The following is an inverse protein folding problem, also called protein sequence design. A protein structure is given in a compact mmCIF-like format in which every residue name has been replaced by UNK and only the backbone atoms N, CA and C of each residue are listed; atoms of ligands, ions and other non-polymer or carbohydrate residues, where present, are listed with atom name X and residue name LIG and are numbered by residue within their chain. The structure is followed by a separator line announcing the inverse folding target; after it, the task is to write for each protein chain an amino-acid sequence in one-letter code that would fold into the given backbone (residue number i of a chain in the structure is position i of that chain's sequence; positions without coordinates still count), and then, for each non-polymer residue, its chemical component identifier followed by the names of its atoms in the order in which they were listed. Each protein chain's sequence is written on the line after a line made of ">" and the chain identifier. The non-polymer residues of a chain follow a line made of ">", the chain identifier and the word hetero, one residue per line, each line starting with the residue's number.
data_IF_140449664569
#
_entry.id   IF_140449664569
#
_cell.length_a   1.000
_cell.length_b   1.000
_cell.length_c   1.000
_cell.angle_alpha   90.00
_cell.angle_beta   90.00
_cell.angle_gamma   90.00
#
_symmetry.space_group_name_H-M   'P 1'
#
loop_
_entity.id
_entity.type
_entity.pdbx_description
1 polymer ?
#
# COMPACT_ATOMS: atom_id res chain seq x y z
N UNK A 1 -29.35 11.90 -4.03
CA UNK A 1 -28.48 12.26 -2.61
C UNK A 1 -27.20 12.49 -3.01
N UNK A 2 -26.40 13.18 -2.70
CA UNK A 2 -25.25 14.31 -3.20
C UNK A 2 -24.56 13.36 -3.58
N UNK A 3 -23.55 12.93 -4.18
CA UNK A 3 -22.64 12.47 -4.63
C UNK A 3 -21.08 12.75 -4.33
N UNK A 4 -20.56 13.64 -3.42
CA UNK A 4 -19.74 14.37 -2.79
C UNK A 4 -19.29 14.08 -1.82
N UNK A 5 -18.89 13.03 -1.02
CA UNK A 5 -18.43 13.19 0.50
C UNK A 5 -17.20 11.66 0.33
N UNK A 6 -16.94 11.13 -0.20
CA UNK A 6 -15.95 9.80 -0.87
C UNK A 6 -14.76 10.56 -1.19
N UNK A 7 -14.44 11.81 -1.28
CA UNK A 7 -12.59 12.55 -1.99
C UNK A 7 -11.71 11.81 -0.07
N UNK A 8 -12.04 10.45 0.11
CA UNK A 8 -10.37 10.89 0.96
C UNK A 8 -9.73 9.56 0.07
N UNK A 9 -8.41 10.04 -0.55
CA UNK A 9 -7.75 9.25 -1.19
C UNK A 9 -7.52 7.47 -0.95
N UNK A 10 -7.64 7.47 0.30
CA UNK A 10 -7.38 6.19 0.30
C UNK A 10 -8.48 5.14 0.10
N UNK A 11 -9.23 5.53 -0.14
CA UNK A 11 -10.73 5.05 -0.48
C UNK A 11 -10.33 4.30 -1.61
N UNK A 12 -10.43 5.49 -3.04
CA UNK A 12 -10.04 5.01 -3.63
C UNK A 12 -8.80 3.88 -4.49
N UNK A 13 -7.36 4.13 -3.65
CA UNK A 13 -6.65 3.20 -3.76
C UNK A 13 -6.92 2.20 -3.08
N UNK A 14 -7.86 1.85 -1.80
CA UNK A 14 -7.94 0.43 -2.11
C UNK A 14 -9.08 -0.61 -2.83
N UNK A 15 -10.23 0.38 -3.28
CA UNK A 15 -10.94 -0.10 -4.45
C UNK A 15 -10.42 -0.81 -5.64
N UNK A 16 -9.14 -0.10 -6.12
CA UNK A 16 -8.73 -0.56 -7.25
C UNK A 16 -7.53 -1.60 -7.10
N UNK A 17 -6.90 -1.51 -6.11
CA UNK A 17 -5.57 -2.54 -5.88
C UNK A 17 -6.57 -3.89 -4.99
N UNK A 18 -7.34 -3.86 -4.09
CA UNK A 18 -8.57 -5.59 -4.35
C UNK A 18 -9.08 -5.88 -5.68
N UNK A 19 -9.28 -5.44 -6.74
CA UNK A 19 -9.58 -5.77 -7.58
C UNK A 19 -8.10 -6.19 -8.76
N UNK A 20 -7.46 -5.80 -8.61
CA UNK A 20 -6.38 -6.05 -9.50
C UNK A 20 -5.13 -7.03 -8.77
N UNK A 21 -5.33 -7.96 -7.12
CA UNK A 21 -5.05 -8.47 -6.47
C UNK A 21 -3.58 -8.29 -6.16
N UNK A 22 -3.52 -7.09 -5.89
CA UNK A 22 -1.71 -6.06 -6.19
C UNK A 22 -1.99 -6.21 -4.72
N UNK A 23 -2.51 -6.37 -3.79
CA UNK A 23 -2.03 -6.30 -2.31
C UNK A 23 -1.96 -7.59 -1.50
N UNK A 24 -0.66 -7.74 -0.98
CA UNK A 24 -0.40 -8.89 0.12
C UNK A 24 -1.43 -8.37 1.36
N UNK A 25 -2.57 -9.30 1.77
CA UNK A 25 -4.24 -8.93 2.69
C UNK A 25 -3.38 -8.52 4.13
N UNK A 26 -1.52 -8.46 4.38
CA UNK A 26 -1.51 -8.13 5.64
C UNK A 26 -1.35 -6.74 6.23
N UNK A 27 -1.86 -5.75 5.12
CA UNK A 27 -1.23 -4.25 5.46
C UNK A 27 -2.87 -3.70 6.22
N UNK A 28 -4.05 -4.44 6.15
CA UNK A 28 -5.04 -3.88 6.92
C UNK A 28 -5.01 -4.31 8.74
N UNK A 29 -5.04 -3.36 9.66
CA UNK A 29 -5.07 -4.03 10.69
C UNK A 29 -6.69 -4.06 11.55
N UNK A 30 -7.29 -4.39 10.89
CA UNK A 30 -8.82 -4.69 11.19
C UNK A 30 -9.49 -5.53 10.13
N UNK A 31 -9.90 -6.20 10.19
CA UNK A 31 -10.46 -7.37 9.66
C UNK A 31 -12.19 -6.52 9.10
N UNK A 32 -12.61 -5.73 9.62
CA UNK A 32 -13.81 -5.23 9.59
C UNK A 32 -13.31 -4.02 8.17
N UNK A 33 -12.73 -3.32 8.11
CA UNK A 33 -11.90 -2.82 7.10
C UNK A 33 -11.87 -3.26 5.97
N UNK A 34 -11.44 -4.18 6.26
CA UNK A 34 -11.03 -4.88 4.63
C UNK A 34 -12.99 -5.68 4.15
N UNK A 35 -13.41 -6.35 5.17
CA UNK A 35 -15.02 -6.57 4.43
C UNK A 35 -15.35 -5.94 3.93
N UNK A 36 -15.72 -4.42 4.92
CA UNK A 36 -16.57 -3.16 4.61
C UNK A 36 -15.80 -2.97 3.34
N UNK A 37 -14.17 -2.63 2.65
CA UNK A 37 -14.29 -1.85 1.87
C UNK A 37 -14.18 -2.74 0.47
N UNK A 38 -13.35 -4.60 0.58
CA UNK A 38 -13.79 -5.38 -0.91
C UNK A 38 -14.92 -5.54 -0.48
N UNK A 39 -16.25 -5.14 0.16
CA UNK A 39 -17.84 -5.21 -0.55
C UNK A 39 -18.17 -3.74 -0.90
N UNK A 40 -17.87 -3.00 -0.74
CA UNK A 40 -18.22 -1.64 -1.52
C UNK A 40 -17.14 -1.72 -2.58
N UNK A 41 -16.32 -2.21 -2.93
CA UNK A 41 -15.34 -2.79 -4.56
C UNK A 41 -16.50 -3.42 -5.10
N UNK A 42 -17.14 -4.38 -4.93
CA UNK A 42 -17.93 -5.04 -5.93
C UNK A 42 -19.16 -4.43 -6.33
N UNK A 43 -19.64 -3.84 -4.80
CA UNK A 43 -21.13 -3.09 -5.06
C UNK A 43 -20.81 -1.96 -5.95
N UNK A 44 -19.89 -1.11 -6.29
CA UNK A 44 -19.83 -0.14 -6.71
C UNK A 44 -18.78 -0.47 -8.20
N UNK A 45 -18.23 -1.45 -8.40
CA UNK A 45 -17.90 -2.03 -9.53
C UNK A 45 -18.74 -3.04 -10.43
N UNK A 46 -19.36 -3.94 -9.56
CA UNK A 46 -20.30 -4.74 -9.85
C UNK A 46 -19.17 -6.09 -10.55
N UNK A 47 -19.90 -7.37 -10.52
CA UNK A 47 -18.73 -8.60 -10.83
C UNK A 47 -18.88 -8.55 -12.24
N UNK A 48 -17.42 -9.45 -12.12
CA UNK A 48 -16.73 -9.44 -13.54
C UNK A 48 -17.82 -10.73 -14.65
N UNK A 49 -17.52 -10.90 -16.24
CA UNK A 49 -18.04 -11.97 -16.73
C UNK A 49 -17.48 -13.33 -16.18
N UNK A 50 -16.17 -13.28 -16.04
CA UNK A 50 -15.72 -14.43 -15.14
C UNK A 50 -15.53 -14.52 -13.89
N UNK A 51 -16.00 -13.60 -12.98
CA UNK A 51 -16.69 -13.81 -11.49
C UNK A 51 -17.79 -14.26 -11.78
N UNK A 52 -19.14 -13.75 -12.58
CA UNK A 52 -20.49 -15.04 -12.88
C UNK A 52 -20.19 -16.07 -13.24
N UNK A 53 -19.37 -16.40 -14.52
CA UNK A 53 -18.74 -17.92 -14.62
C UNK A 53 -18.95 -18.31 -13.19
N UNK A 54 -17.82 -17.94 -12.48
CA UNK A 54 -17.61 -18.84 -10.72
C UNK A 54 -18.73 -18.49 -9.97
N UNK A 55 -19.24 -17.57 -9.95
CA UNK A 55 -20.70 -17.62 -9.43
C UNK A 55 -21.80 -18.61 -9.65
N UNK A 56 -21.96 -19.07 -11.11
CA UNK A 56 -22.90 -19.66 -11.49
C UNK A 56 -22.17 -21.31 -11.67
N UNK A 57 -21.14 -21.16 -11.41
CA UNK A 57 -21.02 -22.82 -11.41
C UNK A 57 -20.92 -23.31 -9.96
N UNK A 58 -20.56 -22.07 -8.76
CA UNK A 58 -20.97 -22.61 -7.46
C UNK A 58 -22.37 -22.90 -7.43
N UNK A 59 -23.45 -22.07 -7.94
CA UNK A 59 -24.88 -21.84 -7.28
C UNK A 59 -25.59 -23.55 -7.85
N UNK A 60 -24.69 -23.55 -9.31
CA UNK A 60 -25.09 -24.88 -10.25
C UNK A 60 -24.95 -26.22 -9.13
N UNK A 61 -23.80 -26.41 -8.34
CA UNK A 61 -23.24 -27.12 -7.21
C UNK A 61 -23.72 -27.44 -5.75
N UNK A 62 -24.65 -26.26 -5.84
CA UNK A 62 -25.14 -26.11 -4.37
C UNK A 62 -26.95 -27.00 -4.58
N UNK A 63 -27.01 -27.63 -3.41
CA UNK A 63 -28.01 -28.40 -2.81
C UNK A 63 -29.50 -27.56 -2.96
N UNK A 64 -28.80 -26.28 -2.58
CA UNK A 64 -30.19 -25.42 -2.23
C UNK A 64 -29.93 -24.30 -3.61
N UNK A 65 -29.64 -24.93 -4.70
CA UNK A 65 -29.22 -23.90 -6.09
C UNK A 65 -30.39 -23.15 -6.58
N UNK A 66 -32.01 -23.64 -6.67
CA UNK A 66 -32.99 -22.42 -6.92
C UNK A 66 -33.22 -21.91 -6.09
N UNK A 67 -33.31 -21.91 -4.45
CA UNK A 67 -33.24 -21.06 -3.55
C UNK A 67 -32.09 -19.82 -3.46
N UNK A 68 -31.14 -20.20 -3.48
CA UNK A 68 -29.94 -19.59 -3.77
C UNK A 68 -30.19 -18.13 -5.05
N UNK A 69 -30.24 -18.63 -6.18
CA UNK A 69 -30.80 -18.15 -7.03
C UNK A 69 -31.86 -17.72 -7.09
N UNK A 70 -33.07 -17.70 -6.59
CA UNK A 70 -34.19 -17.00 -6.19
C UNK A 70 -33.58 -15.63 -5.72
N UNK A 71 -32.91 -15.77 -4.31
CA UNK A 71 -32.32 -14.26 -3.74
C UNK A 71 -31.63 -13.36 -4.95
N UNK A 72 -30.83 -13.53 -5.95
CA UNK A 72 -30.21 -13.01 -6.87
C UNK A 72 -31.32 -12.91 -7.62
N UNK A 73 -32.36 -13.58 -7.98
CA UNK A 73 -33.34 -12.82 -8.95
C UNK A 73 -34.33 -11.62 -8.14
N UNK A 74 -34.52 -12.27 -6.60
CA UNK A 74 -35.34 -10.78 -6.01
C UNK A 74 -34.56 -9.28 -6.03
N UNK A 75 -33.37 -9.57 -6.21
CA UNK A 75 -32.07 -8.49 -6.38
C UNK A 75 -31.84 -7.95 -8.15
N UNK A 76 -32.47 -8.95 -8.89
CA UNK A 76 -31.95 -8.55 -10.47
C UNK A 76 -33.39 -7.94 -11.14
N UNK A 77 -33.11 -6.34 -11.07
CA UNK A 77 -34.28 -5.74 -11.29
C UNK A 77 -35.76 -6.10 -12.05
N UNK A 78 -35.04 -5.77 -13.61
CA UNK A 78 -35.77 -6.10 -14.87
C UNK A 78 -35.55 -7.23 -15.65
N UNK A 79 -34.69 -8.43 -15.08
CA UNK A 79 -34.52 -10.03 -15.23
C UNK A 79 -35.95 -10.18 -16.73
N UNK A 80 -35.15 -11.11 -17.81
CA UNK A 80 -36.67 -11.59 -18.31
C UNK A 80 -36.80 -12.76 -17.75
N UNK A 81 -38.17 -13.03 -17.89
CA UNK A 81 -39.09 -14.22 -17.40
C UNK A 81 -38.43 -15.26 -17.54
N UNK A 82 -37.89 -15.69 -18.75
CA UNK A 82 -37.01 -16.31 -19.06
C UNK A 82 -36.23 -17.24 -18.39
N UNK A 83 -35.54 -16.15 -17.71
CA UNK A 83 -34.08 -16.88 -16.60
C UNK A 83 -34.27 -16.16 -15.28
N UNK A 84 -35.97 -16.57 -14.81
CA UNK A 84 -36.17 -16.23 -13.35
C UNK A 84 -35.97 -17.51 -13.14
N UNK A 85 -35.79 -18.61 -13.50
CA UNK A 85 -35.33 -20.00 -12.92
C UNK A 85 -34.03 -20.27 -13.22
N UNK A 86 -33.29 -21.10 -13.01
CA UNK A 86 -31.61 -21.57 -12.82
C UNK A 86 -31.66 -22.54 -14.03
N UNK A 87 -32.80 -23.10 -14.45
CA UNK A 87 -32.71 -24.16 -15.50
C UNK A 87 -33.07 -23.16 -16.91
N UNK A 88 -33.34 -21.83 -16.93
CA UNK A 88 -33.32 -20.95 -18.23
C UNK A 88 -32.14 -20.27 -18.70
N UNK A 89 -30.89 -20.57 -17.34
CA UNK A 89 -29.84 -19.80 -17.82
C UNK A 89 -28.58 -21.16 -18.14
N UNK A 90 -28.72 -20.96 -19.90
CA UNK A 90 -27.19 -21.96 -20.33
C UNK A 90 -26.24 -21.15 -20.30
N UNK A 91 -25.34 -21.65 -18.90
CA UNK A 91 -23.67 -21.32 -18.56
C UNK A 91 -22.65 -21.48 -19.52
N UNK A 92 -23.11 -22.97 -20.32
CA UNK A 92 -22.02 -23.56 -21.70
C UNK A 92 -22.35 -22.48 -22.53
N UNK A 93 -23.24 -21.25 -22.66
CA UNK A 93 -23.67 -20.32 -23.95
C UNK A 93 -23.20 -19.24 -23.32
N UNK A 94 -21.65 -18.80 -23.43
CA UNK A 94 -21.15 -17.71 -22.94
C UNK A 94 -21.48 -15.97 -23.51
N UNK A 95 -21.91 -16.16 -24.94
CA UNK A 95 -22.56 -15.18 -25.62
C UNK A 95 -24.26 -15.21 -24.95
N UNK A 96 -25.24 -15.82 -24.93
CA UNK A 96 -26.22 -15.47 -24.04
C UNK A 96 -26.11 -15.04 -22.86
N UNK A 97 -25.17 -15.34 -21.85
CA UNK A 97 -25.05 -15.31 -20.36
C UNK A 97 -24.24 -13.90 -20.92
N UNK A 98 -23.64 -13.44 -21.07
CA UNK A 98 -22.65 -12.42 -21.34
C UNK A 98 -23.96 -11.51 -22.23
N UNK A 99 -23.98 -11.29 -23.19
CA UNK A 99 -25.69 -10.21 -23.45
C UNK A 99 -27.01 -10.04 -22.44
N UNK A 100 -27.19 -11.16 -22.13
CA UNK A 100 -29.11 -11.40 -21.86
C UNK A 100 -28.99 -11.66 -20.21
N UNK A 101 -28.43 -12.35 -19.62
CA UNK A 101 -28.08 -12.48 -18.50
C UNK A 101 -27.54 -11.76 -17.29
N UNK A 102 -26.11 -11.71 -17.69
CA UNK A 102 -24.98 -11.15 -16.50
C UNK A 102 -25.34 -9.71 -16.59
N UNK A 103 -25.67 -8.48 -17.55
CA UNK A 103 -26.28 -7.43 -17.48
C UNK A 103 -26.68 -6.97 -16.34
N UNK A 104 -28.01 -8.04 -16.10
CA UNK A 104 -29.30 -7.67 -15.05
C UNK A 104 -28.37 -8.09 -13.73
N UNK A 105 -27.41 -8.84 -13.51
CA UNK A 105 -26.90 -9.35 -12.01
C UNK A 105 -25.68 -8.57 -12.03
N UNK A 106 -25.01 -8.02 -12.69
CA UNK A 106 -24.07 -7.46 -12.55
C UNK A 106 -23.71 -6.22 -11.19
N UNK A 107 -24.83 -5.50 -10.82
CA UNK A 107 -24.52 -5.04 -9.70
C UNK A 107 -25.88 -5.09 -8.98
N UNK A 108 -26.37 -6.59 -9.22
CA UNK A 108 -27.40 -7.23 -8.02
C UNK A 108 -26.89 -7.28 -6.85
N UNK A 109 -27.45 -7.04 -5.85
CA UNK A 109 -27.16 -6.90 -4.50
C UNK A 109 -26.89 -8.68 -3.82
N UNK A 110 -27.94 -9.12 -4.01
CA UNK A 110 -28.61 -10.61 -3.88
C UNK A 110 -26.98 -11.62 -4.45
N UNK A 111 -26.97 -11.63 -6.06
CA UNK A 111 -25.71 -11.66 -6.39
C UNK A 111 -24.32 -11.78 -6.09
N UNK A 112 -24.44 -10.33 -5.63
CA UNK A 112 -22.84 -9.86 -5.53
C UNK A 112 -22.63 -10.34 -3.52
N UNK A 113 -23.48 -10.45 -2.88
CA UNK A 113 -23.22 -11.15 -1.41
C UNK A 113 -23.15 -12.42 -1.60
N UNK A 114 -23.98 -13.20 -2.55
CA UNK A 114 -23.79 -14.34 -2.69
C UNK A 114 -22.13 -14.36 -3.15
N UNK A 115 -21.69 -14.13 -3.98
CA UNK A 115 -20.32 -14.35 -4.68
C UNK A 115 -19.04 -14.23 -3.85
N UNK A 116 -19.21 -12.78 -2.31
CA UNK A 116 -18.70 -12.23 -1.38
C UNK A 116 -18.57 -13.45 -0.77
N UNK A 117 -19.89 -13.50 -0.49
CA UNK A 117 -19.88 -14.83 1.15
C UNK A 117 -19.49 -16.41 0.73
N UNK A 118 -19.81 -16.83 -0.45
CA UNK A 118 -19.54 -18.05 -0.82
C UNK A 118 -17.78 -18.16 -1.56
N UNK A 119 -17.73 -17.52 -1.88
CA UNK A 119 -16.66 -17.61 -2.83
C UNK A 119 -14.97 -17.05 -2.55
N UNK A 120 -15.37 -15.39 -2.12
CA UNK A 120 -14.03 -14.52 -1.98
C UNK A 120 -13.87 -14.16 -0.52
N UNK A 121 -14.90 -14.68 0.53
CA UNK A 121 -14.20 -14.94 1.79
C UNK A 121 -14.36 -15.82 2.46
N UNK A 122 -15.24 -17.18 2.11
CA UNK A 122 -14.55 -18.24 2.22
C UNK A 122 -12.60 -18.74 1.75
N UNK A 123 -12.49 -18.05 0.70
CA UNK A 123 -11.11 -18.26 0.81
C UNK A 123 -10.31 -17.66 1.40
N UNK A 124 -10.59 -16.13 1.14
CA UNK A 124 -9.54 -14.78 1.96
C UNK A 124 -9.95 -14.87 3.23
N UNK A 125 -10.70 -15.26 3.99
CA UNK A 125 -11.05 -14.88 5.69
C UNK A 125 -10.69 -16.12 6.32
N UNK A 126 -9.61 -16.62 6.51
CA UNK A 126 -9.32 -17.67 7.33
C UNK A 126 -8.07 -16.86 8.12
N UNK A 127 -8.82 -17.45 9.46
CA UNK A 127 -7.98 -16.95 10.80
C UNK A 127 -7.66 -18.11 11.51
N UNK A 128 -6.41 -17.67 11.76
CA UNK A 128 -5.72 -18.68 13.06
C UNK A 128 -6.10 -18.44 14.25
N UNK A 129 -6.18 -19.42 15.39
CA UNK A 129 -6.93 -18.85 16.75
C UNK A 129 -5.48 -18.65 17.40
N UNK A 130 -4.27 -19.22 17.15
CA UNK A 130 -2.70 -18.63 17.21
C UNK A 130 -1.79 -18.56 16.42
N UNK A 131 -1.05 -17.37 17.08
CA UNK A 131 0.01 -17.25 16.45
C UNK A 131 1.39 -17.33 17.14
N UNK A 132 2.56 -17.76 17.09
CA UNK A 132 4.18 -17.41 17.12
C UNK A 132 4.16 -15.79 16.67
N UNK A 133 4.87 -14.94 17.19
CA UNK A 133 5.65 -13.65 17.01
C UNK A 133 6.67 -13.48 17.14
N UNK A 134 7.53 -12.92 16.28
CA UNK A 134 8.99 -12.10 16.55
C UNK A 134 8.80 -10.79 15.90
N UNK A 135 10.05 -9.97 16.62
CA UNK A 135 9.94 -8.43 16.37
C UNK A 135 11.56 -8.11 16.63
N UNK A 136 11.36 -6.40 16.32
CA UNK A 136 12.45 -5.98 16.19
C UNK A 136 13.26 -6.30 18.10
N UNK A 137 12.70 -6.77 18.85
CA UNK A 137 13.03 -6.97 20.21
C UNK A 137 13.87 -8.21 19.92
N UNK A 138 13.19 -9.01 19.67
CA UNK A 138 14.14 -10.53 19.58
C UNK A 138 14.88 -10.51 18.50
N UNK A 139 15.06 -9.69 17.44
CA UNK A 139 16.65 -9.19 16.53
C UNK A 139 17.87 -8.76 16.89
N UNK A 140 17.18 -7.81 18.24
CA UNK A 140 18.30 -6.75 18.96
C UNK A 140 18.58 -7.95 20.11
N UNK A 141 17.69 -8.71 20.38
CA UNK A 141 18.76 -9.53 21.63
C UNK A 141 20.45 -10.05 21.40
N UNK A 142 20.78 -10.34 22.59
CA UNK A 142 22.22 -10.83 22.73
C UNK A 142 22.04 -12.08 23.03
N UNK A 143 22.69 -13.08 21.68
CA UNK A 143 22.33 -14.22 21.62
C UNK A 143 24.28 -14.63 21.18
N UNK A 144 24.03 -15.74 22.14
CA UNK A 144 25.54 -16.89 22.13
C UNK A 144 25.92 -16.78 20.53
N UNK A 145 25.35 -16.83 19.29
CA UNK A 145 25.71 -16.89 18.42
C UNK A 145 25.65 -15.22 17.93
N UNK A 146 26.50 -14.63 17.18
CA UNK A 146 26.14 -12.99 16.65
C UNK A 146 24.57 -13.34 15.38
N UNK A 147 23.91 -12.29 15.77
CA UNK A 147 22.84 -12.15 14.36
C UNK A 147 23.54 -11.44 13.70
N UNK A 148 23.36 -11.70 12.58
CA UNK A 148 24.16 -10.90 11.29
C UNK A 148 23.00 -10.20 10.52
N UNK A 149 22.36 -8.99 10.36
CA UNK A 149 22.05 -8.35 9.52
C UNK A 149 22.42 -7.94 9.02
N UNK A 150 21.47 -7.70 7.43
CA UNK A 150 21.90 -6.51 5.84
C UNK A 150 21.85 -5.81 6.21
N UNK A 151 22.75 -4.66 6.89
CA UNK A 151 22.25 -3.05 6.92
C UNK A 151 22.88 -2.52 5.43
N UNK A 152 21.95 -2.02 4.60
CA UNK A 152 22.73 -1.95 3.23
C UNK A 152 22.70 -0.26 3.04
N UNK A 153 22.67 0.33 4.09
CA UNK A 153 22.32 1.55 4.34
C UNK A 153 22.92 2.37 5.52
N UNK A 154 24.10 2.88 5.18
CA UNK A 154 24.72 3.95 6.34
C UNK A 154 23.47 5.17 6.06
N UNK A 155 22.74 5.76 6.68
CA UNK A 155 21.47 6.79 6.36
C UNK A 155 22.33 7.93 6.26
N UNK A 156 23.45 8.37 7.15
CA UNK A 156 23.49 9.68 7.42
C UNK A 156 24.46 10.27 6.76
N UNK A 157 25.17 8.81 5.95
CA UNK A 157 26.08 9.32 5.02
C UNK A 157 25.61 9.95 3.40
N UNK A 158 24.39 9.21 3.26
CA UNK A 158 23.28 9.45 2.41
C UNK A 158 22.46 10.58 2.32
N UNK A 159 22.36 10.98 3.50
CA UNK A 159 21.39 12.30 2.97
C UNK A 159 22.10 13.23 2.44
N UNK A 160 23.82 13.80 2.92
CA UNK A 160 24.79 14.43 2.45
C UNK A 160 24.59 14.82 0.83
N UNK A 161 24.00 13.79 0.11
CA UNK A 161 23.85 14.18 -1.12
C UNK A 161 22.93 14.33 -2.01
N UNK A 162 22.33 14.43 -1.27
CA UNK A 162 20.98 15.68 -1.50
C UNK A 162 21.27 16.99 -1.53
N UNK A 163 22.06 17.75 -0.37
CA UNK A 163 22.28 18.66 -0.30
C UNK A 163 23.20 18.72 -1.00
N UNK A 164 23.82 18.36 -2.24
CA UNK A 164 24.71 19.02 -3.53
C UNK A 164 23.69 19.79 -4.41
N UNK A 165 24.05 20.71 -4.88
CA UNK A 165 23.66 21.81 -5.35
C UNK A 165 22.62 21.37 -6.81
N UNK A 166 22.82 20.17 -7.11
CA UNK A 166 22.20 19.26 -8.61
C UNK A 166 20.95 18.80 -8.10
N UNK A 167 20.32 18.83 -6.96
CA UNK A 167 19.13 18.48 -6.17
C UNK A 167 18.28 20.12 -6.51
N UNK A 168 17.09 20.02 -6.65
CA UNK A 168 16.48 21.00 -7.02
C UNK A 168 15.00 20.91 -6.51
N UNK A 169 13.91 21.93 -6.17
CA UNK A 169 12.66 22.33 -5.57
C UNK A 169 11.86 22.52 -7.26
N UNK A 170 10.62 22.05 -7.04
CA UNK A 170 9.67 22.32 -8.27
C UNK A 170 8.41 22.44 -7.41
N UNK A 171 7.71 23.45 -7.61
CA UNK A 171 6.47 23.53 -6.38
C UNK A 171 5.22 23.05 -7.87
N UNK A 172 4.12 22.33 -7.20
CA UNK A 172 2.99 21.40 -7.95
C UNK A 172 1.97 22.61 -7.99
N UNK A 173 1.63 23.93 -8.59
CA UNK A 173 0.61 24.46 -8.87
C UNK A 173 -0.72 24.34 -8.38
N UNK A 174 -1.56 24.83 -7.67
CA UNK A 174 -2.86 24.42 -7.38
C UNK A 174 -3.84 23.56 -8.60
N UNK A 175 -4.72 22.92 -8.00
CA UNK A 175 -5.35 22.58 -9.40
C UNK A 175 -6.25 23.47 -10.24
N UNK A 176 -6.09 23.76 -11.24
CA UNK A 176 -6.84 24.79 -12.35
C UNK A 176 -8.46 23.86 -12.63
N UNK A 177 -9.03 24.77 -12.90
CA UNK A 177 -10.37 24.27 -13.09
C UNK A 177 -10.80 23.03 -15.00
N UNK A 178 -9.36 23.23 -15.52
CA UNK A 178 -8.84 22.78 -16.96
C UNK A 178 -8.29 21.32 -16.98
N UNK A 179 -7.94 21.07 -16.07
CA UNK A 179 -7.10 19.84 -15.43
C UNK A 179 -8.09 18.33 -15.35
N UNK A 180 -7.61 17.39 -15.62
CA UNK A 180 -8.31 16.20 -15.64
C UNK A 180 -8.14 15.18 -14.44
N UNK A 181 -6.83 15.35 -14.07
CA UNK A 181 -6.62 14.64 -12.95
C UNK A 181 -5.20 15.19 -12.08
N UNK A 182 -4.79 14.97 -11.34
CA UNK A 182 -3.20 15.25 -10.11
C UNK A 182 -2.47 14.73 -11.07
N UNK A 183 -2.42 12.87 -11.60
CA UNK A 183 -1.87 12.73 -11.73
C UNK A 183 -1.40 12.99 -13.29
N UNK A 184 -1.89 13.70 -14.41
CA UNK A 184 -1.85 14.54 -15.33
C UNK A 184 -1.50 15.62 -15.26
N UNK A 185 -1.54 16.54 -14.32
CA UNK A 185 -0.98 17.22 -14.08
C UNK A 185 0.58 17.54 -13.30
N UNK A 186 1.06 16.51 -12.67
CA UNK A 186 2.22 15.76 -12.68
C UNK A 186 2.88 16.13 -13.44
N UNK A 187 2.56 14.73 -14.32
CA UNK A 187 3.58 14.31 -15.67
C UNK A 187 3.33 15.76 -16.44
N UNK A 188 2.66 16.48 -17.07
CA UNK A 188 2.57 17.87 -17.25
C UNK A 188 3.91 18.77 -16.95
N UNK A 189 4.09 18.95 -15.35
CA UNK A 189 4.97 19.52 -15.16
C UNK A 189 6.30 18.84 -15.18
N UNK A 190 6.45 17.76 -15.04
CA UNK A 190 7.22 17.32 -15.48
C UNK A 190 7.93 16.55 -16.52
N UNK A 191 7.50 16.80 -17.35
CA UNK A 191 7.58 17.09 -18.73
C UNK A 191 8.06 18.15 -19.67
N UNK A 192 7.53 19.59 -18.96
CA UNK A 192 8.06 20.43 -18.85
C UNK A 192 9.06 21.15 -18.43
N UNK A 193 9.67 20.74 -17.63
CA UNK A 193 10.89 21.00 -17.05
C UNK A 193 11.66 21.62 -17.89
N UNK A 194 12.99 22.77 -17.40
CA UNK A 194 13.53 22.85 -17.86
C UNK A 194 15.19 22.26 -18.51
N UNK A 195 15.27 21.26 -17.61
CA UNK A 195 16.00 20.04 -17.53
C UNK A 195 15.49 18.87 -17.61
N UNK A 196 15.58 18.18 -18.87
CA UNK A 196 15.03 16.91 -19.15
C UNK A 196 15.04 15.84 -18.11
N UNK A 197 13.68 15.39 -17.68
CA UNK A 197 13.57 14.75 -16.28
C UNK A 197 12.87 13.62 -16.76
N UNK A 198 13.77 12.57 -16.67
CA UNK A 198 13.66 11.10 -17.83
C UNK A 198 13.33 10.04 -16.22
N UNK A 199 12.90 10.27 -15.13
CA UNK A 199 12.40 9.37 -13.92
C UNK A 199 11.56 9.77 -13.31
N UNK A 200 10.32 9.11 -12.90
CA UNK A 200 9.35 9.58 -11.55
C UNK A 200 9.73 8.44 -10.42
N UNK A 201 9.99 8.82 -9.70
CA UNK A 201 9.66 8.16 -7.95
C UNK A 201 8.72 8.67 -7.27
N UNK A 202 7.47 7.78 -7.34
CA UNK A 202 6.37 8.20 -6.63
C UNK A 202 6.29 7.42 -5.41
N UNK A 203 7.24 7.93 -4.61
CA UNK A 203 7.40 7.52 -3.09
C UNK A 203 6.71 8.01 -2.32
N UNK A 204 5.94 9.60 -2.87
CA UNK A 204 4.88 10.13 -1.84
C UNK A 204 3.57 9.81 -2.69
N UNK A 205 3.28 8.53 -3.29
CA UNK A 205 2.09 7.74 -3.68
C UNK A 205 0.95 9.10 -4.47
N UNK A 206 1.66 10.11 -5.03
CA UNK A 206 0.65 11.27 -5.79
C UNK A 206 -0.05 10.74 -6.87
N UNK A 207 0.53 9.83 -7.49
CA UNK A 207 -0.47 9.43 -8.60
C UNK A 207 -1.77 8.29 -7.80
N UNK A 208 -2.79 8.62 -7.82
CA UNK A 208 -4.06 7.89 -7.38
C UNK A 208 -5.10 7.38 -8.59
N UNK A 209 -4.93 8.55 -9.20
CA UNK A 209 -6.21 8.02 -10.24
C UNK A 209 -6.01 7.31 -11.46
N UNK A 210 -4.45 6.83 -11.79
CA UNK A 210 -3.82 6.06 -13.07
C UNK A 210 -3.22 4.81 -12.42
N UNK A 211 -3.41 3.79 -13.27
CA UNK A 211 -2.35 2.51 -12.67
C UNK A 211 -1.20 3.07 -13.23
N UNK A 212 -0.45 1.87 -13.28
CA UNK A 212 1.26 2.37 -13.44
C UNK A 212 1.15 2.52 -15.32
N UNK A 213 0.59 1.40 -16.32
CA UNK A 213 0.39 1.26 -17.54
C UNK A 213 -0.26 2.64 -18.47
N UNK A 214 -1.19 3.39 -17.86
CA UNK A 214 -2.16 4.41 -17.54
C UNK A 214 -1.25 5.47 -17.47
N UNK A 215 -0.22 5.66 -16.41
CA UNK A 215 0.68 6.68 -16.00
C UNK A 215 2.29 6.60 -17.24
N UNK A 216 2.34 5.10 -17.55
CA UNK A 216 3.44 4.81 -18.64
C UNK A 216 3.09 5.20 -20.45
N UNK A 217 1.81 5.23 -20.66
CA UNK A 217 1.00 5.76 -21.23
C UNK A 217 0.55 7.20 -21.82
N UNK A 218 0.40 7.83 -20.66
CA UNK A 218 -0.01 8.76 -20.77
C UNK A 218 1.07 10.07 -20.91
N UNK A 219 2.65 9.27 -20.31
CA UNK A 219 3.94 10.54 -20.22
C UNK A 219 4.32 10.04 -21.30
N UNK A 220 4.36 8.75 -21.95
CA UNK A 220 4.95 8.51 -23.45
C UNK A 220 4.33 9.69 -24.51
N UNK A 221 2.77 9.63 -24.48
CA UNK A 221 2.55 10.20 -25.35
C UNK A 221 2.46 11.92 -25.41
N UNK A 222 2.83 12.33 -24.17
CA UNK A 222 3.41 13.54 -23.59
C UNK A 222 4.53 13.80 -24.37
N UNK A 223 5.34 12.88 -24.26
CA UNK A 223 6.67 13.23 -24.80
C UNK A 223 7.30 13.26 -26.24
N UNK A 224 8.48 14.05 -26.67
CA UNK A 224 9.20 13.96 -28.04
C UNK A 224 9.18 12.85 -28.89
N UNK A 225 8.49 12.13 -29.55
CA UNK A 225 8.69 10.41 -30.08
C UNK A 225 10.17 10.67 -30.77
N UNK A 226 11.15 11.83 -30.72
CA UNK A 226 11.89 12.19 -31.57
C UNK A 226 13.26 11.75 -30.80
N UNK A 227 13.17 11.60 -29.58
CA UNK A 227 14.25 11.37 -28.32
C UNK A 227 13.57 10.39 -27.62
N UNK A 228 12.36 10.26 -26.87
CA UNK A 228 12.00 9.36 -26.32
C UNK A 228 11.41 7.96 -27.33
N UNK A 229 11.61 7.01 -26.69
CA UNK A 229 11.16 5.93 -27.52
C UNK A 229 9.98 4.62 -26.99
N UNK A 230 10.28 4.87 -25.70
CA UNK A 230 9.14 4.12 -24.79
C UNK A 230 9.22 4.62 -23.28
N UNK A 231 8.89 3.78 -22.55
CA UNK A 231 8.97 4.18 -20.87
C UNK A 231 8.81 2.70 -20.18
N UNK A 232 9.85 2.57 -19.28
CA UNK A 232 9.86 1.49 -18.20
C UNK A 232 9.03 1.35 -16.89
N UNK A 233 8.35 0.31 -16.72
CA UNK A 233 7.25 0.82 -15.92
C UNK A 233 6.99 -0.84 -15.43
N UNK A 234 6.30 -1.17 -13.59
CA UNK A 234 5.99 -2.48 -13.60
C UNK A 234 4.67 -2.64 -13.60
N UNK A 235 4.27 -3.97 -14.47
CA UNK A 235 3.30 -4.37 -15.24
C UNK A 235 3.02 -5.83 -14.71
N UNK A 236 1.55 -6.32 -14.45
CA UNK A 236 1.73 -7.49 -14.28
C UNK A 236 1.48 -7.98 -15.53
N UNK A 237 2.58 -9.12 -15.63
CA UNK A 237 2.95 -10.31 -16.61
C UNK A 237 2.64 -11.95 -15.92
N UNK A 238 1.88 -12.89 -16.60
CA UNK A 238 1.60 -13.93 -16.14
C UNK A 238 1.30 -14.41 -14.58
N UNK A 239 0.33 -12.94 -14.31
CA UNK A 239 -0.13 -13.04 -12.87
C UNK A 239 1.12 -12.34 -11.82
N UNK A 240 2.55 -12.14 -12.11
CA UNK A 240 3.64 -11.55 -11.39
C UNK A 240 4.09 -10.45 -11.60
N UNK A 241 4.40 -9.04 -11.11
CA UNK A 241 4.61 -7.82 -11.18
C UNK A 241 6.15 -7.83 -11.86
N UNK A 242 6.37 -7.38 -13.04
CA UNK A 242 7.36 -7.25 -13.75
C UNK A 242 7.91 -6.23 -14.38
N UNK A 243 8.85 -6.45 -14.55
CA UNK A 243 9.39 -4.79 -14.97
C UNK A 243 9.62 -4.70 -16.54
N UNK A 244 8.70 -3.71 -17.21
CA UNK A 244 8.01 -3.82 -18.90
C UNK A 244 8.15 -2.68 -19.49
N UNK A 245 8.22 -2.99 -20.34
CA UNK A 245 8.77 -1.62 -21.82
C UNK A 245 7.22 -1.13 -22.39
N UNK A 246 7.08 -0.39 -22.74
CA UNK A 246 5.76 0.50 -23.29
C UNK A 246 6.40 1.35 -24.52
N UNK A 247 6.25 1.10 -26.13
CA UNK A 247 6.68 2.02 -26.65
C UNK A 247 5.53 2.46 -27.52
N UNK A 248 5.74 3.38 -28.51
CA UNK A 248 4.63 3.84 -29.28
C UNK A 248 3.50 3.43 -30.18
N UNK A 249 4.19 1.84 -30.33
CA UNK A 249 3.23 1.15 -30.93
C UNK A 249 2.22 0.31 -30.19
N UNK A 250 2.13 0.52 -29.14
CA UNK A 250 1.37 0.41 -27.79
C UNK A 250 1.48 -1.10 -27.54
N UNK A 251 3.13 -1.83 -27.81
CA UNK A 251 3.35 -3.12 -27.13
C UNK A 251 3.91 -2.90 -26.07
N UNK A 252 3.55 -3.75 -25.25
CA UNK A 252 4.20 -4.26 -23.86
C UNK A 252 5.17 -5.46 -23.66
N UNK A 253 6.19 -5.38 -23.81
CA UNK A 253 7.28 -6.79 -23.42
C UNK A 253 8.09 -6.29 -22.36
N UNK A 254 8.86 -7.43 -21.68
CA UNK A 254 9.35 -7.51 -20.62
C UNK A 254 10.64 -6.55 -20.98
N UNK A 255 11.40 -5.91 -19.96
CA UNK A 255 12.46 -5.06 -19.95
C UNK A 255 13.77 -5.89 -20.30
N UNK A 256 13.85 -7.23 -19.48
CA UNK A 256 15.35 -8.00 -20.26
C UNK A 256 15.06 -8.52 -21.40
N UNK A 257 13.91 -8.99 -22.06
CA UNK A 257 14.05 -9.54 -23.87
C UNK A 257 13.64 -8.23 -24.54
N UNK A 258 13.69 -6.85 -24.34
CA UNK A 258 13.09 -5.76 -25.11
C UNK A 258 14.71 -5.48 -25.53
N UNK A 259 15.05 -4.17 -26.85
CA UNK A 259 15.66 -3.47 -27.11
C UNK A 259 16.46 -2.80 -26.26
N UNK A 260 15.43 -2.38 -25.36
CA UNK A 260 15.84 -1.11 -24.34
C UNK A 260 16.64 -1.52 -22.81
N UNK A 261 16.17 -3.16 -22.51
CA UNK A 261 17.16 -3.07 -21.58
C UNK A 261 18.59 -2.75 -21.76
N UNK A 262 19.09 -2.36 -22.64
CA UNK A 262 20.91 -1.48 -22.88
C UNK A 262 20.71 0.14 -23.29
N UNK A 263 19.04 0.26 -23.79
CA UNK A 263 19.11 1.72 -24.55
C UNK A 263 18.65 2.31 -23.16
N UNK A 264 18.60 2.61 -22.00
CA UNK A 264 17.73 3.41 -20.79
C UNK A 264 17.92 4.93 -21.21
N UNK A 265 18.57 5.44 -21.54
CA UNK A 265 19.09 6.60 -22.42
C UNK A 265 17.79 7.04 -23.58
N UNK A 266 17.25 6.10 -23.84
CA UNK A 266 15.90 6.82 -24.58
C UNK A 266 14.72 6.23 -24.06
N UNK A 267 14.44 5.82 -23.12
CA UNK A 267 13.24 5.81 -22.07
C UNK A 267 13.33 6.27 -20.93
N UNK A 268 11.77 6.43 -20.47
CA UNK A 268 11.61 7.09 -19.41
C UNK A 268 11.38 5.90 -18.44
N UNK A 269 11.20 6.32 -17.17
CA UNK A 269 11.06 5.15 -16.07
C UNK A 269 10.11 5.81 -14.95
N UNK A 270 9.11 4.87 -15.01
CA UNK A 270 8.29 5.14 -13.91
C UNK A 270 8.34 4.04 -12.51
N UNK A 271 8.55 4.73 -11.67
CA UNK A 271 8.25 4.00 -10.08
C UNK A 271 7.43 4.11 -9.10
N UNK A 272 6.75 3.09 -9.10
CA UNK A 272 5.23 3.85 -8.01
C UNK A 272 5.72 3.81 -6.47
N UNK A 273 5.06 3.69 -5.55
CA UNK A 273 5.34 3.76 -4.23
C UNK A 273 6.11 2.30 -3.82
N UNK A 274 5.38 1.17 -4.47
CA UNK A 274 5.73 -0.18 -3.91
C UNK A 274 6.82 -0.36 -4.43
N UNK A 275 7.27 0.07 -5.97
CA UNK A 275 8.70 -0.36 -6.60
C UNK A 275 9.68 0.48 -6.81
N UNK A 276 9.18 1.59 -6.02
CA UNK A 276 10.35 2.48 -5.13
C UNK A 276 11.56 1.78 -4.35
N UNK A 277 10.81 0.62 -3.56
CA UNK A 277 11.70 -0.33 -2.73
C UNK A 277 12.31 -1.60 -3.59
N UNK A 278 13.67 -2.23 -3.41
CA UNK A 278 14.11 -3.46 -4.24
C UNK A 278 14.59 -3.36 -5.83
N UNK A 279 13.76 -2.60 -6.29
CA UNK A 279 14.22 -2.24 -8.00
C UNK A 279 15.71 -1.99 -8.18
N UNK A 280 16.21 -2.50 -8.91
CA UNK A 280 17.55 -2.25 -9.38
C UNK A 280 17.98 -2.16 -10.77
N UNK A 281 17.40 -0.52 -11.14
CA UNK A 281 17.69 -0.23 -12.64
C UNK A 281 19.15 0.28 -13.05
N UNK A 282 19.96 0.40 -14.01
CA UNK A 282 21.58 0.94 -14.06
C UNK A 282 21.28 2.17 -14.52
N UNK A 283 20.61 3.34 -14.52
CA UNK A 283 19.89 4.24 -14.74
C UNK A 283 21.19 5.37 -15.21
N UNK A 284 21.17 5.76 -16.33
CA UNK A 284 22.32 6.32 -17.56
C UNK A 284 22.97 7.75 -16.09
N UNK A 285 24.11 8.24 -16.39
CA UNK A 285 25.13 8.74 -15.84
C UNK A 285 23.63 10.38 -15.75
N UNK A 286 23.29 10.70 -17.03
CA UNK A 286 22.84 12.29 -16.73
C UNK A 286 21.32 12.24 -16.49
N UNK A 287 20.78 11.08 -16.05
CA UNK A 287 19.09 10.90 -15.76
C UNK A 287 19.06 11.86 -14.36
N UNK A 288 18.20 12.80 -14.67
CA UNK A 288 17.03 13.26 -13.65
C UNK A 288 15.90 13.10 -12.95
N UNK A 289 15.01 12.38 -11.77
CA UNK A 289 14.62 12.50 -11.46
C UNK A 289 13.05 13.18 -10.34
N UNK A 290 12.40 13.28 -10.63
CA UNK A 290 10.93 13.88 -10.39
C UNK A 290 11.10 12.81 -8.94
N UNK A 291 10.78 13.45 -7.90
CA UNK A 291 9.91 13.49 -6.75
C UNK A 291 9.04 13.45 -6.19
N UNK A 292 7.85 13.03 -6.71
CA UNK A 292 6.81 13.96 -5.78
C UNK A 292 6.55 13.54 -4.60
N UNK A 293 6.27 14.63 -3.49
CA UNK A 293 5.98 14.35 -2.27
C UNK A 293 4.88 14.32 -1.96
N UNK A 294 4.52 13.15 -0.57
CA UNK A 294 3.33 12.89 -0.03
C UNK A 294 2.77 13.01 1.48
N UNK A 295 2.05 13.01 1.78
CA UNK A 295 1.58 12.87 3.45
C UNK A 295 2.01 11.68 3.80
N UNK A 296 2.83 11.47 5.41
CA UNK A 296 3.34 10.30 6.23
C UNK A 296 4.65 10.16 5.35
N UNK A 297 5.27 10.74 4.37
CA UNK A 297 6.57 10.42 3.59
C UNK A 297 8.09 10.37 4.75
N UNK A 298 8.05 9.64 5.46
CA UNK A 298 9.00 9.40 6.42
C UNK A 298 10.67 9.56 5.41
N UNK A 299 11.68 10.12 6.46
CA UNK A 299 12.66 10.05 5.81
C UNK A 299 13.41 8.94 5.19
N UNK A 300 13.66 7.88 5.81
CA UNK A 300 13.75 6.63 4.97
C UNK A 300 13.61 6.30 3.84
N UNK A 301 12.19 6.18 3.55
CA UNK A 301 11.26 6.06 2.60
C UNK A 301 11.73 6.95 1.91
N UNK A 302 11.98 8.17 1.56
CA UNK A 302 11.91 9.09 1.07
C UNK A 302 13.72 8.77 0.11
N UNK A 303 14.84 9.02 1.07
CA UNK A 303 16.13 8.44 0.91
C UNK A 303 16.38 7.56 0.24
N UNK A 304 15.66 6.15 0.65
CA UNK A 304 15.99 4.91 -0.22
C UNK A 304 15.16 4.97 -1.35
N UNK A 305 14.03 5.74 -2.25
CA UNK A 305 13.73 5.50 -2.90
C UNK A 305 14.43 6.73 -3.87
N UNK A 306 15.37 7.51 -3.36
CA UNK A 306 15.79 8.31 -4.41
C UNK A 306 17.16 7.85 -4.82
N UNK A 307 17.82 6.95 -3.65
CA UNK A 307 18.68 6.17 -4.00
C UNK A 307 18.51 4.83 -4.95
N UNK A 308 17.61 4.81 -5.92
CA UNK A 308 17.41 4.20 -7.07
C UNK A 308 18.37 5.10 -7.96
N UNK A 309 18.68 6.15 -7.81
CA UNK A 309 19.67 7.20 -8.54
C UNK A 309 20.86 6.74 -8.28
N UNK A 310 21.12 5.85 -8.14
CA UNK A 310 22.72 4.82 -7.47
C UNK A 310 23.60 5.96 -7.99
N UNK A 311 23.89 6.43 -8.55
CA UNK A 311 24.92 7.85 -8.65
C UNK A 311 24.77 9.00 -8.88
N UNK A 312 23.80 9.66 -7.69
CA UNK A 312 23.50 10.96 -7.22
C UNK A 312 24.36 11.35 -6.66
N UNK A 313 24.52 12.66 -7.19
CA UNK A 313 25.28 13.77 -6.98
C UNK A 313 27.01 13.52 -7.96
N UNK A 314 26.81 12.55 -8.67
CA UNK A 314 27.58 12.01 -9.57
C UNK A 314 27.25 12.16 -11.00
N UNK A 315 26.49 13.24 -11.44
CA UNK A 315 26.40 13.00 -12.86
C UNK A 315 24.34 12.76 -12.61
N UNK A 316 23.80 12.26 -11.88
CA UNK A 316 22.71 11.93 -11.40
C UNK A 316 22.01 13.29 -10.46
N UNK A 317 20.69 13.41 -10.31
CA UNK A 317 20.12 14.82 -9.64
C UNK A 317 18.85 14.15 -9.45
N UNK A 318 17.74 15.07 -8.99
CA UNK A 318 16.96 15.32 -8.27
C UNK A 318 15.85 15.95 -8.12
N UNK A 319 14.64 16.06 -8.68
CA UNK A 319 14.12 17.50 -8.06
C UNK A 319 12.71 16.90 -7.63
N UNK A 320 12.43 17.76 -6.02
CA UNK A 320 11.31 17.12 -5.40
C UNK A 320 10.24 18.25 -5.41
N UNK A 321 9.36 17.32 -6.18
CA UNK A 321 8.26 17.99 -6.94
C UNK A 321 6.62 18.39 -5.54
N UNK A 322 6.39 19.12 -4.60
CA UNK A 322 6.34 20.24 -3.66
C UNK A 322 4.45 20.42 -4.09
N UNK A 323 3.87 19.43 -3.66
CA UNK A 323 1.85 19.39 -3.63
C UNK A 323 2.06 20.83 -2.54
N UNK A 324 0.82 21.58 -2.65
CA UNK A 324 0.35 22.64 -1.80
C UNK A 324 -0.27 21.57 -0.53
N UNK A 325 -0.45 21.27 -0.12
CA UNK A 325 -0.41 20.70 1.00
C UNK A 325 0.67 19.83 1.39
N UNK A 326 1.65 19.46 0.59
CA UNK A 326 3.06 19.32 1.45
C UNK A 326 3.65 21.01 1.68
N UNK A 327 3.91 21.48 0.99
CA UNK A 327 4.30 23.13 1.00
C UNK A 327 3.04 23.74 2.27
N UNK A 328 2.48 23.88 2.49
CA UNK A 328 2.11 23.74 3.72
C UNK A 328 2.75 23.37 5.04
N UNK A 329 2.66 22.34 5.32
CA UNK A 329 3.84 21.72 6.55
C UNK A 329 5.01 21.74 6.49
N UNK A 330 5.45 22.10 5.07
CA UNK A 330 7.32 22.83 5.28
C UNK A 330 7.12 23.92 5.88
N UNK A 331 6.57 24.81 5.42
CA UNK A 331 6.00 26.17 5.69
C UNK A 331 6.11 26.32 7.59
N UNK A 332 4.95 25.60 7.73
CA UNK A 332 4.61 25.63 8.98
C UNK A 332 5.78 25.30 9.75
N UNK A 333 6.57 24.15 9.53
CA UNK A 333 7.53 23.56 10.45
C UNK A 333 9.32 24.31 10.41
N UNK A 334 9.09 25.13 9.16
CA UNK A 334 10.56 25.93 9.11
C UNK A 334 10.49 27.44 9.16
N UNK A 335 8.98 27.85 9.78
CA UNK A 335 8.71 28.87 10.03
C UNK A 335 9.01 29.88 8.94
N UNK A 336 8.64 29.31 7.50
CA UNK A 336 9.19 30.46 6.51
C UNK A 336 7.78 31.21 6.10
N UNK A 337 7.99 32.23 5.07
CA UNK A 337 6.78 32.81 4.87
C UNK A 337 6.29 32.78 3.45
N UNK A 338 7.24 32.21 2.46
CA UNK A 338 7.31 32.09 0.65
C UNK A 338 7.05 30.86 0.50
N UNK A 339 6.56 30.02 -0.35
CA UNK A 339 6.78 28.74 -1.13
C UNK A 339 8.02 29.19 -1.61
N UNK A 340 8.65 29.97 -2.62
CA UNK A 340 9.47 30.25 -3.21
C UNK A 340 11.07 30.19 -2.22
N UNK A 341 11.11 30.14 -1.10
CA UNK A 341 12.32 30.05 -0.07
C UNK A 341 12.02 28.67 0.42
N UNK A 342 11.59 27.92 -0.25
CA UNK A 342 11.63 25.88 0.12
C UNK A 342 13.07 25.78 -0.33
N UNK A 343 13.73 25.42 -0.09
CA UNK A 343 15.14 24.36 0.00
C UNK A 343 14.73 23.30 0.06
N UNK A 344 15.97 22.22 -0.55
CA UNK A 344 16.12 20.92 -0.21
C UNK A 344 16.32 20.61 1.03
N UNK A 345 16.65 21.43 2.12
CA UNK A 345 16.96 21.65 3.51
C UNK A 345 15.64 21.36 4.21
N UNK A 346 14.71 22.21 3.70
CA UNK A 346 13.60 22.23 4.03
C UNK A 346 12.40 20.98 4.51
N UNK A 347 12.82 20.26 3.05
CA UNK A 347 12.08 19.00 2.68
C UNK A 347 12.83 17.99 3.60
N UNK A 348 14.06 17.90 3.79
CA UNK A 348 14.56 16.90 4.83
C UNK A 348 14.20 17.09 6.16
N UNK A 349 14.32 18.57 6.72
CA UNK A 349 13.73 18.75 8.09
C UNK A 349 12.14 18.37 7.70
N UNK A 350 11.36 18.39 7.21
CA UNK A 350 9.81 18.07 7.06
C UNK A 350 10.00 16.49 7.04
N UNK A 351 10.73 15.93 6.81
CA UNK A 351 10.32 14.40 6.11
C UNK A 351 11.12 13.77 7.50
N UNK A 352 11.84 14.32 8.38
CA UNK A 352 12.57 13.87 9.66
C UNK A 352 10.90 13.69 10.25
N UNK A 353 10.56 15.56 10.33
CA UNK A 353 9.88 15.06 11.59
C UNK A 353 8.16 14.19 11.05
N UNK A 354 7.91 14.09 10.27
CA UNK A 354 7.17 13.05 9.74
C UNK A 354 7.94 11.65 10.46
N UNK A 355 9.23 11.29 10.23
CA UNK A 355 9.71 10.23 10.85
C UNK A 355 9.53 10.17 12.49
N UNK A 356 9.71 11.53 12.97
CA UNK A 356 9.19 11.66 14.31
C UNK A 356 7.64 11.32 15.17
N UNK A 357 6.77 11.50 14.00
CA UNK A 357 5.58 11.54 14.50
C UNK A 357 5.33 9.90 13.69
N UNK A 358 5.96 9.34 13.01
CA UNK A 358 5.61 7.99 12.81
C UNK A 358 5.89 6.93 14.24
N UNK A 359 7.35 7.39 14.71
CA UNK A 359 7.88 7.11 15.54
C UNK A 359 7.10 6.98 16.99
N UNK A 360 6.42 7.81 17.18
CA UNK A 360 5.47 7.96 18.20
C UNK A 360 3.97 7.48 17.83
N UNK A 361 3.42 7.31 16.78
CA UNK A 361 2.55 6.80 16.86
C UNK A 361 2.77 4.97 16.79
N UNK A 362 3.94 4.88 16.15
CA UNK A 362 4.24 3.20 16.30
C UNK A 362 4.66 2.57 17.96
N UNK A 363 5.31 3.60 19.20
CA UNK A 363 5.33 3.09 20.03
C UNK A 363 4.58 2.22 20.83
N UNK A 364 3.40 1.89 20.49
CA UNK A 364 2.47 1.49 21.62
C UNK A 364 2.81 -0.01 20.78
N UNK A 365 2.76 -0.09 19.81
CA UNK A 365 3.36 -1.50 19.09
C UNK A 365 4.15 -2.15 19.58
N UNK A 366 5.72 -0.85 19.58
CA UNK A 366 6.99 -1.06 19.97
C UNK A 366 6.93 -2.30 21.22
N UNK A 367 5.98 -1.09 22.42
CA UNK A 367 5.66 -1.53 23.70
C UNK A 367 4.96 -2.81 23.70
N UNK A 368 3.86 -2.95 23.35
CA UNK A 368 3.21 -4.37 22.84
C UNK A 368 4.55 -5.45 22.89
N UNK A 369 5.57 -4.97 21.74
CA UNK A 369 6.61 -6.40 21.50
C UNK A 369 7.35 -6.88 22.34
N UNK A 370 7.93 -5.31 23.25
CA UNK A 370 9.02 -5.63 23.95
C UNK A 370 8.27 -6.61 25.49
N UNK A 371 7.02 -6.51 25.30
CA UNK A 371 6.64 -6.95 26.56
C UNK A 371 6.15 -8.28 26.45
N UNK A 372 6.00 -8.65 25.07
CA UNK A 372 6.34 -10.19 24.76
C UNK A 372 7.12 -10.92 24.64
N UNK A 373 8.62 -10.04 24.50
CA UNK A 373 9.37 -10.84 24.16
C UNK A 373 10.13 -10.44 26.18
N UNK A 374 9.79 -9.77 26.75
CA UNK A 374 10.51 -10.40 27.90
C UNK A 374 9.30 -11.66 28.49
N UNK A 375 7.90 -11.92 28.42
CA UNK A 375 7.58 -13.32 28.13
C UNK A 375 8.32 -14.37 27.77
N UNK A 376 8.32 -13.98 26.45
CA UNK A 376 9.15 -15.38 26.02
C UNK A 376 10.90 -16.24 26.42
N UNK A 377 11.16 -14.80 27.19
CA UNK A 377 12.29 -14.90 27.62
C UNK A 377 12.51 -15.66 28.22
N UNK A 378 11.59 -15.08 29.33
CA UNK A 378 11.13 -16.10 31.14
C UNK A 378 11.00 -17.66 30.48
N UNK A 379 9.80 -17.95 29.44
CA UNK A 379 9.71 -19.21 29.37
C UNK A 379 11.21 -19.88 28.62
N UNK A 380 11.84 -19.03 27.63
CA UNK A 380 12.93 -19.90 27.24
C UNK A 380 14.23 -20.40 28.49
N UNK A 381 14.32 -19.49 29.19
CA UNK A 381 14.94 -19.84 30.42
C UNK A 381 14.75 -21.19 30.98
N UNK A 382 13.92 -21.88 30.91
CA UNK A 382 12.89 -22.80 31.81
C UNK A 382 13.99 -24.77 31.54
N UNK A 383 14.39 -24.63 29.68
CA UNK A 383 15.54 -25.64 29.40
C UNK A 383 14.20 -26.65 28.91
N UNK A 384 12.96 -26.85 28.77
CA UNK A 384 12.18 -28.07 28.52
C UNK A 384 11.91 -27.33 26.98
N UNK A 385 11.78 -28.65 26.52
CA UNK A 385 11.32 -28.27 24.39
C UNK A 385 10.28 -29.50 24.49
N UNK A 386 9.04 -29.20 25.03
CA UNK A 386 7.83 -30.38 24.84
C UNK A 386 7.15 -29.77 24.47
N UNK A 387 6.10 -30.19 23.25
CA UNK A 387 5.31 -29.57 22.96
C UNK A 387 4.58 -28.55 23.66
N UNK A 388 3.98 -29.32 24.55
CA UNK A 388 3.62 -28.53 25.76
C UNK A 388 4.04 -26.89 26.28
N UNK A 389 4.85 -27.26 26.62
CA UNK A 389 6.52 -26.01 26.86
C UNK A 389 6.27 -25.28 25.44
N UNK A 390 5.98 -25.74 24.06
CA UNK A 390 6.40 -24.75 23.28
C UNK A 390 4.94 -23.74 22.57
N UNK A 391 3.76 -24.50 23.23
CA UNK A 391 2.55 -24.02 23.62
C UNK A 391 2.09 -22.56 24.81
N UNK A 392 3.17 -22.56 24.95
CA UNK A 392 3.41 -21.39 25.95
C UNK A 392 3.63 -20.08 25.52
N UNK A 393 4.40 -20.42 24.12
CA UNK A 393 4.86 -19.37 23.11
C UNK A 393 3.30 -18.45 22.48
N UNK A 394 2.65 -19.19 22.10
CA UNK A 394 1.55 -19.29 21.45
C UNK A 394 0.26 -17.52 21.76
N UNK A 395 0.53 -16.73 20.87
CA UNK A 395 -0.12 -15.67 21.38
C UNK A 395 -1.86 -15.77 20.48
N UNK A 396 -2.84 -15.72 21.30
CA UNK A 396 -3.90 -15.73 20.69
C UNK A 396 -4.22 -14.27 19.28
N UNK A 397 -4.65 -14.97 18.26
CA UNK A 397 -5.14 -14.07 17.29
C UNK A 397 -6.17 -14.07 16.49
N UNK A 398 -6.92 -15.19 17.25
CA UNK A 398 -8.21 -14.54 16.88
C UNK A 398 -9.01 -13.93 18.13
N UNK A 399 -9.36 -13.08 17.82
CA UNK A 399 -10.58 -12.00 18.71
C UNK A 399 -11.47 -11.66 18.21
N UNK A 400 -12.37 -12.41 19.64
CA UNK A 400 -13.73 -11.98 19.31
C UNK A 400 -14.14 -10.70 18.95
N UNK A 401 -15.70 -10.66 18.38
CA UNK A 401 -16.63 -9.67 17.94
C UNK A 401 -16.52 -8.39 19.36
N UNK A 402 -17.29 -9.24 19.97
CA UNK A 402 -17.23 -9.15 21.53
C UNK A 402 -15.62 -8.20 22.34
N UNK A 403 -13.99 -8.73 22.26
CA UNK A 403 -13.46 -8.08 22.30
C UNK A 403 -13.34 -6.85 21.75
N UNK A 404 -13.54 -7.06 20.27
CA UNK A 404 -13.06 -5.57 19.07
C UNK A 404 -13.52 -4.65 19.50
N UNK A 405 -15.52 -4.76 19.60
CA UNK A 405 -15.99 -3.69 19.11
C UNK A 405 -16.79 -3.27 20.75
N UNK A 406 -16.65 -4.14 21.87
CA UNK A 406 -17.65 -3.39 23.10
C UNK A 406 -17.14 -2.32 23.67
N UNK A 407 -17.74 -1.53 23.69
CA UNK A 407 -16.90 0.39 24.36
C UNK A 407 -16.48 -0.55 25.23
N UNK A 408 -15.43 -0.42 25.83
CA UNK A 408 -13.85 -0.60 26.77
C UNK A 408 -14.45 0.33 28.00
N UNK A 409 -15.50 0.17 28.82
CA UNK A 409 -15.97 1.09 29.68
C UNK A 409 -15.51 1.13 31.24
N UNK A 410 -15.19 -0.13 31.31
CA UNK A 410 -14.36 -0.20 32.62
C UNK A 410 -12.97 -1.59 32.52
N UNK A 411 -12.02 -1.49 31.33
CA UNK A 411 -10.95 -2.57 31.74
C UNK A 411 -9.88 -1.86 32.18
N UNK A 412 -9.85 -1.48 33.26
CA UNK A 412 -8.88 -0.41 33.79
C UNK A 412 -7.82 -2.04 34.75
N UNK A 413 -8.55 -3.49 34.81
CA UNK A 413 -7.89 -4.14 34.88
C UNK A 413 -7.10 -5.34 34.68
N UNK A 414 -6.90 -5.24 32.97
CA UNK A 414 -6.28 -6.09 32.44
C UNK A 414 -4.63 -5.92 32.01
N UNK A 415 -4.79 -4.56 31.99
CA UNK A 415 -2.85 -4.29 32.43
C UNK A 415 -1.94 -4.73 33.53
N UNK A 416 -2.72 -4.65 34.51
CA UNK A 416 -2.17 -4.91 36.01
C UNK A 416 -2.40 -6.19 35.75
N UNK A 417 -2.77 -7.39 35.42
CA UNK A 417 -2.29 -8.96 35.23
C UNK A 417 -0.73 -9.12 34.92
N UNK A 418 0.03 -8.73 34.24
CA UNK A 418 0.91 -9.53 33.70
C UNK A 418 2.70 -8.65 34.27
N UNK A 419 2.30 -7.77 35.35
CA UNK A 419 2.97 -7.20 36.54
C UNK A 419 3.59 -8.25 37.37
N UNK A 420 3.72 -9.48 37.49
CA UNK A 420 4.87 -10.51 38.67
C UNK A 420 5.62 -11.19 37.54
N UNK A 421 7.13 -10.44 38.40
CA UNK A 421 8.14 -11.28 38.04
C UNK A 421 8.85 -10.03 38.03
N UNK A 422 9.68 -10.25 38.57
CA UNK A 422 11.22 -9.11 39.31
C UNK A 422 11.67 -8.26 38.03
N UNK A 423 12.02 -9.47 36.75
CA UNK A 423 12.37 -8.84 35.23
C UNK A 423 11.14 -7.80 34.40
N UNK A 424 9.90 -8.02 34.87
CA UNK A 424 8.69 -7.03 33.91
C UNK A 424 8.95 -5.85 34.53
N UNK A 425 9.12 -5.35 35.84
CA UNK A 425 9.47 -4.53 36.43
C UNK A 425 10.73 -3.39 35.60
N UNK A 426 11.86 -4.14 35.42
CA UNK A 426 12.48 -2.94 34.75
C UNK A 426 12.62 -2.99 32.70
N UNK A 427 11.85 -3.66 31.97
CA UNK A 427 11.46 -3.44 30.75
C UNK A 427 10.64 -2.67 30.70
N UNK A 428 9.40 -2.92 31.71
CA UNK A 428 8.23 -2.04 31.90
C UNK A 428 8.77 -0.60 32.03
N UNK A 429 9.51 -0.15 33.22
CA UNK A 429 10.62 1.05 33.35
C UNK A 429 11.12 1.07 32.23
N UNK A 430 11.70 0.65 31.31
CA UNK A 430 12.69 0.84 30.08
C UNK A 430 11.46 1.13 28.95
N UNK A 431 10.37 0.82 28.73
CA UNK A 431 9.53 1.43 27.65
C UNK A 431 8.99 2.38 28.26
N UNK A 432 8.70 2.81 29.67
CA UNK A 432 7.83 3.64 30.06
C UNK A 432 8.79 5.02 29.68
N UNK A 433 10.00 5.02 30.29
CA UNK A 433 11.38 6.20 30.08
C UNK A 433 10.89 6.19 28.60
N UNK A 434 11.13 5.61 27.57
CA UNK A 434 11.06 5.46 25.89
C UNK A 434 10.04 6.49 26.01
N UNK A 435 9.04 6.30 26.10
CA UNK A 435 7.74 6.61 26.22
C UNK A 435 7.58 8.61 26.36
N UNK A 436 8.34 8.73 27.36
CA UNK A 436 8.54 10.20 27.58
C UNK A 436 9.49 10.81 26.97
N UNK A 437 10.75 10.07 27.10
CA UNK A 437 11.45 10.17 25.44
C UNK A 437 11.12 10.55 24.26
N UNK A 438 9.74 10.09 23.74
CA UNK A 438 8.93 9.98 22.67
C UNK A 438 7.58 11.18 22.66
N UNK A 439 7.77 11.67 23.95
CA UNK A 439 6.58 12.80 24.27
C UNK A 439 5.10 11.77 24.03
N UNK A 440 5.12 10.92 24.31
CA UNK A 440 3.78 9.85 24.30
C UNK A 440 3.30 9.63 25.55
N UNK A 441 2.02 10.59 25.79
CA UNK A 441 2.16 10.99 27.42
C UNK A 441 0.72 10.09 28.14
N UNK A 442 0.00 8.86 26.90
CA UNK A 442 -1.22 8.46 27.25
C UNK A 442 -1.01 7.15 26.55
N UNK A 443 -0.94 5.80 27.10
CA UNK A 443 -1.18 4.56 26.82
C UNK A 443 -2.77 4.86 26.19
N UNK A 444 -2.93 4.60 25.30
CA UNK A 444 -3.85 4.64 24.25
C UNK A 444 -4.15 3.04 23.85
N UNK A 445 -4.95 2.74 24.61
CA UNK A 445 -5.24 1.60 24.58
C UNK A 445 -5.82 0.53 23.32
N UNK A 446 -6.27 2.02 22.13
CA UNK A 446 -7.09 1.81 20.98
C UNK A 446 -6.22 1.14 19.89
N UNK A 447 -4.78 1.49 20.34
CA UNK A 447 -3.85 0.61 19.24
C UNK A 447 -3.58 -0.82 19.21
N UNK A 448 -3.99 -1.44 20.16
CA UNK A 448 -3.82 -2.67 20.92
C UNK A 448 -5.16 -3.88 20.23
#
# INVERSE_FOLDING_TARGET
>A
MPRSEFSQPDVVLILTTVRNKQVNLFTFRDPLTYLVLTSLTYYYSGLSDDDFLDAFTHVLNSDQSEIEYGEWVRTAGSLPRAFHRLQGVNIKNRHQCVTNVFPWFRFSKGTIDYFLSHLVFVKEMKAFPYKLSASGWDIGAVKEKPTTGFSDTNDSTRVTYFLLDESSVSLIPPRSSLETSDAERLLKIVNQMEKPTRVILDVGAQILELNNYQVADTWLRMSDPSVIKAVVFFTIFSDDEELSVLDHSGCVELLQMSVFAKHLDVCLVYLDEAHTQGTNLKLPTSNRAAVPLGANLTKDRLVQACMRMRKLGKGQSVVFCIPEEIQAKILERTSKKRASDIAVVDIMTWAITETWADLQRTMPLWAMQGRRFAHHSRLVDSGDTTVEYARQFLENEAQSIESRYLPRSHLKSDVSSLAEGDNTNTIDTHIHKRYIDFGVTKFSSATL
#
